data_IF_258786433067
#
_entry.id   IF_258786433067
#
_cell.length_a   1.000
_cell.length_b   1.000
_cell.length_c   1.000
_cell.angle_alpha   90.00
_cell.angle_beta   90.00
_cell.angle_gamma   90.00
#
_symmetry.space_group_name_H-M   'P 1'
#
loop_
_entity.id
_entity.type
_entity.pdbx_description
1 polymer ?
#
# COMPACT_ATOMS: atom_id res chain seq x y z
N UNK A 1 -4.50 27.32 1.20
CA UNK A 1 -2.84 26.86 -0.13
C UNK A 1 -3.44 27.82 -1.14
N UNK A 2 -2.24 28.47 -1.81
CA UNK A 2 -2.39 29.45 -3.03
C UNK A 2 -2.82 28.37 -3.86
N UNK A 3 -3.36 29.05 -5.18
CA UNK A 3 -4.18 28.09 -5.77
C UNK A 3 -3.16 27.90 -6.71
N UNK A 4 -2.14 28.69 -7.48
CA UNK A 4 -0.52 28.26 -7.92
C UNK A 4 0.48 27.46 -7.57
N UNK A 5 -0.11 27.03 -6.07
CA UNK A 5 0.73 25.91 -5.64
C UNK A 5 -0.18 24.71 -5.16
N UNK A 6 -1.37 24.45 -5.33
CA UNK A 6 -2.09 22.99 -5.95
C UNK A 6 -1.40 22.87 -7.39
N UNK A 7 -1.67 24.12 -8.42
CA UNK A 7 -1.44 23.41 -9.31
C UNK A 7 -0.08 22.79 -9.75
N UNK A 8 0.78 23.76 -9.24
CA UNK A 8 2.56 22.81 -9.74
C UNK A 8 2.66 21.54 -8.62
N UNK A 9 1.89 21.13 -7.75
CA UNK A 9 1.40 20.52 -6.60
C UNK A 9 1.36 19.15 -7.71
N UNK A 10 -0.04 19.03 -8.13
CA UNK A 10 -1.24 18.51 -9.25
C UNK A 10 -0.34 18.28 -10.61
N UNK A 11 0.61 19.33 -10.77
CA UNK A 11 1.74 18.80 -12.16
C UNK A 11 2.80 17.87 -11.79
N UNK A 12 3.23 17.95 -10.65
CA UNK A 12 4.42 17.23 -10.20
C UNK A 12 4.10 15.91 -9.68
N UNK A 13 3.08 15.70 -9.57
CA UNK A 13 2.53 14.68 -9.08
C UNK A 13 2.03 13.24 -9.92
N UNK A 14 1.40 14.15 -11.25
CA UNK A 14 1.44 13.50 -12.69
C UNK A 14 2.62 12.92 -13.45
N UNK A 15 3.78 14.16 -13.12
CA UNK A 15 5.05 13.70 -13.96
C UNK A 15 5.73 12.74 -12.90
N UNK A 16 5.75 12.55 -11.48
CA UNK A 16 5.86 11.26 -11.36
C UNK A 16 5.39 10.28 -11.38
N UNK A 17 4.31 9.99 -10.96
CA UNK A 17 3.45 9.31 -11.87
C UNK A 17 3.72 8.80 -13.57
N UNK A 18 3.85 9.40 -13.93
CA UNK A 18 3.73 9.14 -15.44
C UNK A 18 5.33 8.83 -15.65
N UNK A 19 6.48 9.13 -15.37
CA UNK A 19 7.77 8.50 -14.84
C UNK A 19 7.99 7.63 -14.71
N UNK A 20 7.24 7.34 -13.12
CA UNK A 20 7.00 5.68 -12.85
C UNK A 20 6.76 4.63 -13.71
N UNK A 21 5.44 4.87 -14.47
CA UNK A 21 4.76 3.95 -15.15
C UNK A 21 5.63 3.89 -15.84
N UNK A 22 6.06 4.80 -16.90
CA UNK A 22 6.64 4.35 -18.40
C UNK A 22 7.99 4.02 -18.14
N UNK A 23 8.83 4.28 -17.03
CA UNK A 23 9.93 2.97 -16.39
C UNK A 23 9.82 2.38 -15.80
N UNK A 24 8.48 1.96 -15.32
CA UNK A 24 7.97 0.07 -15.28
C UNK A 24 7.62 -0.70 -16.53
N UNK A 25 6.89 -0.13 -17.22
CA UNK A 25 6.72 -0.01 -18.67
C UNK A 25 7.75 -0.58 -19.35
N UNK A 26 8.54 -0.01 -19.31
CA UNK A 26 10.21 0.17 -20.32
C UNK A 26 10.58 -0.89 -19.81
N UNK A 27 10.84 -1.40 -18.40
CA UNK A 27 11.28 -2.36 -18.02
C UNK A 27 11.32 -3.95 -18.12
N UNK A 28 9.61 -3.60 -18.61
CA UNK A 28 9.02 -4.83 -18.97
C UNK A 28 8.98 -5.14 -20.23
N UNK A 29 8.97 -3.87 -21.19
CA UNK A 29 9.00 -4.20 -22.83
C UNK A 29 10.21 -4.63 -23.02
N UNK A 30 11.55 -4.34 -22.75
CA UNK A 30 12.82 -4.20 -22.63
C UNK A 30 13.37 -6.05 -22.35
N UNK A 31 13.16 -6.00 -21.21
CA UNK A 31 13.88 -7.66 -20.24
C UNK A 31 13.18 -8.31 -20.48
N UNK A 32 11.41 -8.31 -19.90
CA UNK A 32 10.12 -9.50 -19.79
C UNK A 32 9.06 -8.85 -21.11
N UNK A 33 9.07 -8.79 -22.46
CA UNK A 33 8.42 -8.43 -23.26
C UNK A 33 6.77 -9.66 -23.23
N UNK A 34 7.52 -10.95 -23.35
CA UNK A 34 6.75 -12.01 -23.06
C UNK A 34 5.98 -12.53 -21.97
N UNK A 35 6.04 -11.40 -20.68
CA UNK A 35 6.25 -11.99 -19.22
C UNK A 35 4.68 -11.32 -19.01
N UNK A 36 3.23 -11.87 -19.93
CA UNK A 36 2.09 -11.29 -19.60
C UNK A 36 1.66 -11.19 -18.03
N UNK A 37 2.23 -12.12 -16.96
CA UNK A 37 1.78 -11.79 -15.81
C UNK A 37 2.51 -10.58 -15.50
N UNK A 38 3.67 -9.99 -15.83
CA UNK A 38 3.96 -8.97 -15.48
C UNK A 38 2.98 -7.76 -16.03
N UNK A 39 2.77 -7.51 -16.96
CA UNK A 39 2.14 -6.89 -17.88
C UNK A 39 0.41 -6.88 -16.82
N UNK A 40 0.11 -7.94 -16.71
CA UNK A 40 -1.15 -7.88 -16.02
C UNK A 40 -1.27 -7.24 -14.53
N UNK A 41 -0.38 -7.67 -13.80
CA UNK A 41 0.04 -6.83 -12.53
C UNK A 41 0.29 -5.50 -12.86
N UNK A 42 1.23 -5.06 -13.73
CA UNK A 42 1.30 -3.79 -14.11
C UNK A 42 0.16 -2.88 -14.46
N UNK A 43 -1.04 -3.35 -15.15
CA UNK A 43 -2.26 -3.18 -15.67
C UNK A 43 -2.86 -2.42 -13.87
N UNK A 44 -3.09 -3.90 -13.25
CA UNK A 44 -3.78 -4.23 -11.94
C UNK A 44 -3.33 -2.91 -11.01
N UNK A 45 -1.83 -2.80 -11.32
CA UNK A 45 -1.61 -1.80 -10.17
C UNK A 45 -1.68 -0.51 -10.58
N UNK A 46 -1.04 0.00 -11.58
CA UNK A 46 -0.77 1.24 -11.96
C UNK A 46 -2.06 1.95 -12.76
N UNK A 47 -3.20 1.00 -13.21
CA UNK A 47 -4.19 2.26 -13.95
C UNK A 47 -4.98 2.28 -12.96
N UNK A 48 -5.91 1.69 -11.63
CA UNK A 48 -6.13 2.47 -10.60
C UNK A 48 -5.73 3.19 -9.99
N UNK A 49 -4.25 3.48 -10.00
CA UNK A 49 -3.47 4.51 -9.19
C UNK A 49 -3.68 5.60 -10.02
N UNK A 50 -3.65 5.57 -11.47
CA UNK A 50 -3.58 6.99 -11.79
C UNK A 50 -5.17 7.52 -11.77
N UNK A 51 -6.37 6.24 -11.39
CA UNK A 51 -7.32 6.94 -11.36
C UNK A 51 -7.50 7.89 -9.67
N UNK A 52 -6.69 7.34 -8.66
CA UNK A 52 -6.31 7.27 -7.54
C UNK A 52 -5.97 8.77 -7.42
N UNK A 53 -4.63 9.16 -8.31
CA UNK A 53 -4.06 10.20 -8.49
C UNK A 53 -4.99 11.04 -8.76
N UNK A 54 -5.80 10.99 -9.79
CA UNK A 54 -6.21 11.61 -10.45
C UNK A 54 -7.84 12.30 -9.51
N UNK A 55 -8.32 11.74 -8.77
CA UNK A 55 -9.34 11.66 -7.65
C UNK A 55 -8.83 12.67 -6.78
N UNK A 56 -7.43 12.61 -6.37
CA UNK A 56 -7.15 13.55 -4.87
C UNK A 56 -6.47 14.70 -5.59
N UNK A 57 -5.91 14.73 -6.39
CA UNK A 57 -5.68 16.00 -7.15
C UNK A 57 -6.42 16.69 -7.22
N UNK A 58 -7.85 16.38 -7.58
CA UNK A 58 -9.46 17.37 -7.94
C UNK A 58 -9.78 17.83 -6.59
N UNK A 59 -9.61 16.75 -5.91
CA UNK A 59 -10.45 16.71 -4.04
C UNK A 59 -9.67 17.09 -2.89
N UNK A 60 -8.68 16.68 -2.99
CA UNK A 60 -7.72 16.75 -1.49
C UNK A 60 -6.15 16.77 -2.27
N UNK A 61 -5.62 17.38 -3.04
CA UNK A 61 -4.61 18.27 -3.17
C UNK A 61 -2.81 18.26 -1.72
N UNK A 62 -3.53 18.30 -0.29
CA UNK A 62 -3.08 18.28 0.74
C UNK A 62 -2.78 17.04 0.81
N UNK A 63 -4.18 16.14 0.79
CA UNK A 63 -3.21 14.73 0.81
C UNK A 63 -2.74 13.98 0.14
N UNK A 64 -2.14 14.71 -1.07
CA UNK A 64 -1.13 14.24 -1.56
C UNK A 64 0.07 14.60 -1.07
N UNK A 65 0.12 15.48 -0.84
CA UNK A 65 1.41 16.43 -0.28
C UNK A 65 1.50 15.12 1.01
N UNK A 66 1.02 15.20 2.01
CA UNK A 66 1.01 14.25 3.34
C UNK A 66 1.50 13.01 2.73
N UNK A 67 1.18 12.28 1.96
CA UNK A 67 1.45 10.61 1.47
C UNK A 67 3.39 11.04 0.61
N UNK A 68 3.79 12.10 0.42
CA UNK A 68 5.06 12.45 0.03
C UNK A 68 6.05 12.98 0.82
N UNK A 69 5.45 12.90 2.40
CA UNK A 69 6.56 12.65 3.23
C UNK A 69 7.28 11.46 3.88
N UNK A 70 8.43 11.30 3.72
CA UNK A 70 9.34 9.68 3.88
C UNK A 70 9.95 9.97 5.04
N UNK A 71 10.45 10.95 6.16
CA UNK A 71 10.93 11.18 7.16
C UNK A 71 10.27 10.62 8.25
N UNK A 72 10.24 9.41 8.37
CA UNK A 72 9.55 9.13 10.08
C UNK A 72 10.20 9.68 10.99
N UNK A 73 9.24 9.87 12.45
CA UNK A 73 9.59 10.69 13.13
C UNK A 73 10.84 9.40 14.05
N UNK A 74 9.66 8.29 14.35
CA UNK A 74 10.07 7.45 15.06
C UNK A 74 11.16 6.56 14.64
N UNK A 75 12.37 6.06 15.26
CA UNK A 75 13.21 5.22 14.74
C UNK A 75 12.28 4.02 14.21
N UNK A 76 11.99 3.09 15.23
CA UNK A 76 11.30 1.91 15.27
C UNK A 76 10.43 1.81 13.77
N UNK A 77 9.62 3.01 13.71
CA UNK A 77 9.16 3.20 12.21
C UNK A 77 10.04 3.27 10.96
N UNK A 78 11.18 3.76 11.04
CA UNK A 78 11.84 3.98 9.98
C UNK A 78 12.68 2.55 10.25
N UNK A 79 13.01 1.74 10.50
CA UNK A 79 13.46 0.21 10.54
C UNK A 79 13.03 -0.47 9.93
N UNK A 80 11.55 -0.31 10.40
CA UNK A 80 10.21 -1.10 9.54
C UNK A 80 10.01 -0.99 8.09
N UNK A 81 9.47 0.34 8.22
CA UNK A 81 10.54 0.59 6.37
C UNK A 81 11.33 0.45 5.47
N UNK A 82 12.05 0.25 6.17
CA UNK A 82 13.62 -0.25 5.65
C UNK A 82 13.68 -1.68 5.24
N UNK A 83 12.85 -2.20 6.28
CA UNK A 83 13.30 -3.71 6.54
C UNK A 83 11.97 -4.53 5.30
N UNK A 84 11.25 -3.67 5.38
CA UNK A 84 9.95 -3.75 4.25
C UNK A 84 9.99 -3.79 2.66
N UNK A 85 11.13 -2.27 2.91
CA UNK A 85 11.46 -2.29 1.09
C UNK A 85 12.35 -3.14 0.83
N UNK A 86 13.66 -3.59 1.83
CA UNK A 86 14.56 -4.78 1.39
C UNK A 86 13.95 -5.98 1.21
N UNK A 87 12.52 -6.40 1.73
CA UNK A 87 12.14 -7.57 1.56
C UNK A 87 11.84 -7.87 0.54
N UNK A 88 11.00 -6.41 -0.16
CA UNK A 88 10.29 -6.17 -1.64
C UNK A 88 11.08 -6.32 -2.34
N UNK A 89 12.72 -5.47 -2.34
CA UNK A 89 13.60 -5.52 -3.95
C UNK A 89 13.89 -7.16 -3.33
N UNK A 90 14.38 -7.74 -2.58
CA UNK A 90 15.06 -8.79 -2.34
C UNK A 90 14.18 -10.29 -2.84
N UNK A 91 11.99 -10.25 -2.50
CA UNK A 91 11.48 -10.82 -3.13
C UNK A 91 11.18 -10.67 -4.56
N UNK A 92 11.15 -9.01 -5.02
CA UNK A 92 11.35 -9.12 -6.54
C UNK A 92 12.45 -9.65 -6.98
N UNK A 93 13.54 -9.80 -6.65
CA UNK A 93 14.72 -10.41 -7.28
C UNK A 93 14.62 -11.91 -7.22
N UNK A 94 13.96 -12.56 -6.58
CA UNK A 94 13.79 -14.24 -6.37
C UNK A 94 12.31 -14.51 -7.53
N UNK A 95 11.58 -13.40 -7.48
CA UNK A 95 11.06 -13.35 -8.28
C UNK A 95 11.37 -13.89 -9.76
N UNK A 96 12.20 -12.34 -9.85
CA UNK A 96 13.23 -12.57 -11.34
C UNK A 96 13.63 -14.36 -11.95
N UNK A 97 14.02 -14.25 -10.44
CA UNK A 97 15.20 -15.70 -10.88
C UNK A 97 14.34 -16.74 -10.60
N UNK A 98 13.31 -16.96 -10.19
CA UNK A 98 12.23 -18.05 -10.19
C UNK A 98 11.86 -18.24 -11.57
N UNK A 99 11.54 -16.42 -12.39
CA UNK A 99 10.87 -16.72 -13.84
C UNK A 99 12.12 -17.59 -14.93
N UNK A 100 13.92 -17.18 -14.19
CA UNK A 100 15.02 -17.33 -15.22
C UNK A 100 15.07 -18.79 -15.01
N UNK A 101 15.12 -18.96 -13.79
CA UNK A 101 15.20 -20.49 -13.69
C UNK A 101 14.15 -22.07 -13.99
N UNK A 102 12.93 -21.22 -14.05
CA UNK A 102 11.48 -21.71 -13.99
C UNK A 102 11.57 -22.66 -12.45
N UNK A 103 11.90 -22.35 -11.56
CA UNK A 103 11.65 -22.95 -10.55
C UNK A 103 10.55 -23.55 -9.86
N UNK A 104 9.42 -22.47 -10.16
CA UNK A 104 7.80 -23.25 -10.18
C UNK A 104 6.87 -22.46 -11.12
N UNK A 105 5.55 -23.12 -11.31
CA UNK A 105 4.89 -22.54 -12.31
C UNK A 105 3.88 -22.61 -11.35
N UNK A 106 2.71 -21.31 -11.53
CA UNK A 106 1.68 -20.88 -11.35
C UNK A 106 1.00 -21.36 -12.35
N UNK A 107 -0.06 -21.85 -12.16
CA UNK A 107 -1.27 -21.84 -12.97
C UNK A 107 -2.00 -20.86 -13.59
N UNK A 108 -2.30 -20.43 -14.99
CA UNK A 108 -3.10 -18.80 -15.22
C UNK A 108 -4.12 -18.39 -14.23
N UNK A 109 -4.83 -19.47 -13.86
CA UNK A 109 -6.07 -19.40 -12.78
C UNK A 109 -5.71 -18.29 -11.78
N UNK A 110 -4.80 -19.15 -10.97
CA UNK A 110 -4.07 -18.81 -9.86
C UNK A 110 -3.62 -17.36 -9.87
N UNK A 111 -2.57 -16.89 -11.29
CA UNK A 111 -2.43 -15.44 -11.56
C UNK A 111 -3.60 -14.67 -11.23
N UNK A 112 -4.85 -14.89 -12.18
CA UNK A 112 -5.90 -13.87 -12.02
C UNK A 112 -6.05 -14.08 -10.80
N UNK A 113 -6.70 -15.00 -9.86
CA UNK A 113 -7.21 -14.66 -8.56
C UNK A 113 -6.24 -13.74 -7.97
N UNK A 114 -4.90 -13.98 -8.07
CA UNK A 114 -3.86 -12.94 -7.53
C UNK A 114 -3.96 -11.83 -7.80
N UNK A 115 -4.31 -11.78 -9.19
CA UNK A 115 -4.89 -9.93 -9.75
C UNK A 115 -5.53 -9.46 -8.88
N UNK A 116 -6.76 -10.48 -9.08
CA UNK A 116 -8.66 -10.08 -8.30
C UNK A 116 -8.63 -9.56 -7.26
N UNK A 117 -7.14 -10.76 -6.42
CA UNK A 117 -7.16 -10.07 -4.88
C UNK A 117 -6.14 -8.97 -4.65
N UNK A 118 -5.23 -9.08 -5.47
CA UNK A 118 -4.18 -7.63 -5.04
C UNK A 118 -5.63 -6.27 -5.54
N UNK A 119 -6.36 -5.84 -6.76
CA UNK A 119 -6.89 -5.17 -7.09
C UNK A 119 -8.01 -5.18 -5.96
N UNK A 120 -8.58 -6.11 -5.17
CA UNK A 120 -9.54 -6.61 -3.89
C UNK A 120 -8.31 -5.21 -3.00
N UNK A 121 -7.44 -5.75 -2.18
CA UNK A 121 -6.64 -4.78 -1.30
C UNK A 121 -5.92 -3.43 -1.94
N UNK A 122 -6.01 -3.30 -2.87
CA UNK A 122 -6.02 -1.41 -3.70
C UNK A 122 -7.45 -0.82 -3.51
N UNK A 123 -8.25 -1.39 -3.55
CA UNK A 123 -9.90 -0.65 -3.71
C UNK A 123 -10.23 -1.00 -1.94
N UNK A 124 -9.76 -1.27 -1.27
CA UNK A 124 -9.57 -1.03 0.55
C UNK A 124 -9.06 -0.12 0.76
N UNK A 125 -7.54 -0.12 0.46
CA UNK A 125 -6.43 1.32 0.49
C UNK A 125 -7.24 2.47 -0.38
N UNK A 126 -7.86 2.83 -1.17
CA UNK A 126 -8.78 4.00 -1.63
C UNK A 126 -9.62 4.34 -0.95
N UNK A 127 -10.73 3.03 -0.29
CA UNK A 127 -11.66 3.71 0.38
C UNK A 127 -11.27 4.04 1.53
N UNK A 128 -10.15 3.25 2.24
CA UNK A 128 -9.53 4.16 3.56
C UNK A 128 -8.78 5.89 3.30
N UNK A 129 -8.49 5.92 1.96
CA UNK A 129 -7.97 6.64 2.23
C UNK A 129 -9.15 7.92 1.46
N UNK A 130 -9.89 7.42 1.25
CA UNK A 130 -11.49 8.57 0.84
C UNK A 130 -11.91 8.80 1.90
N UNK A 131 -12.22 8.05 3.23
CA UNK A 131 -12.33 8.67 4.62
C UNK A 131 -11.68 9.23 5.25
N UNK A 132 -10.26 9.05 5.66
CA UNK A 132 -9.15 9.10 6.16
C UNK A 132 -8.56 10.36 6.11
N UNK A 133 -8.95 11.71 5.68
CA UNK A 133 -7.85 12.59 5.00
C UNK A 133 -6.74 12.95 6.20
N UNK A 134 -6.23 12.04 6.82
CA UNK A 134 -5.11 12.07 7.66
C UNK A 134 -4.22 11.05 7.58
N UNK A 135 -4.76 10.14 7.35
CA UNK A 135 -3.92 9.11 6.79
C UNK A 135 -2.28 9.32 5.80
N UNK A 136 -1.09 9.59 6.55
CA UNK A 136 -0.35 9.87 6.27
C UNK A 136 1.10 8.82 5.96
N UNK A 137 1.78 8.53 4.98
CA UNK A 137 3.39 7.71 5.27
C UNK A 137 3.93 7.11 6.73
N UNK A 138 3.88 8.45 7.13
CA UNK A 138 4.52 8.89 8.16
C UNK A 138 3.43 8.37 10.09
N UNK A 139 4.02 7.74 10.81
CA UNK A 139 3.28 8.09 11.99
C UNK A 139 3.05 9.26 12.59
N UNK A 140 2.09 9.91 12.44
CA UNK A 140 2.29 11.58 13.10
C UNK A 140 0.57 11.51 13.87
N UNK A 141 0.45 12.09 14.60
CA UNK A 141 -0.88 13.38 15.25
C UNK A 141 -1.10 14.68 14.75
N UNK A 142 -1.97 14.91 13.52
CA UNK A 142 -2.06 16.28 13.24
C UNK A 142 -2.82 17.24 14.35
N UNK A 143 -2.14 18.38 15.13
CA UNK A 143 -2.94 19.37 15.86
C UNK A 143 -4.76 19.27 15.79
N UNK A 144 -5.19 19.14 14.69
CA UNK A 144 -7.07 19.40 14.29
C UNK A 144 -6.97 17.68 14.06
N UNK A 145 -6.33 16.76 14.27
CA UNK A 145 -6.97 15.23 13.69
C UNK A 145 -7.54 14.66 14.69
N UNK A 146 -8.86 14.43 13.98
CA UNK A 146 -9.88 13.89 14.79
C UNK A 146 -9.94 12.24 14.63
N UNK A 147 -10.36 11.49 15.83
CA UNK A 147 -10.97 9.73 15.42
C UNK A 147 -11.75 9.64 14.18
N UNK A 148 -11.35 8.81 13.28
CA UNK A 148 -12.24 8.49 11.89
C UNK A 148 -13.08 7.14 12.65
N UNK A 149 -13.90 7.09 12.82
CA UNK A 149 -14.78 5.90 12.93
C UNK A 149 -15.89 5.34 11.94
N UNK A 150 -16.05 6.16 10.70
CA UNK A 150 -17.06 5.51 9.49
C UNK A 150 -16.05 4.74 8.29
N UNK A 151 -17.14 4.53 7.42
CA UNK A 151 -16.34 3.75 6.16
C UNK A 151 -15.89 2.29 6.93
N UNK A 152 -14.68 2.01 6.48
CA UNK A 152 -14.00 0.86 6.82
C UNK A 152 -13.54 1.05 8.31
N UNK A 153 -13.02 2.01 8.93
CA UNK A 153 -12.63 2.21 10.32
C UNK A 153 -13.86 1.83 11.31
N UNK A 154 -15.09 1.44 11.14
CA UNK A 154 -16.23 0.68 11.56
C UNK A 154 -16.46 -0.34 11.91
N UNK A 155 -15.56 -1.00 10.70
CA UNK A 155 -15.19 -2.87 10.93
C UNK A 155 -14.25 -2.91 11.54
N UNK A 156 -12.87 -2.75 11.13
CA UNK A 156 -11.55 -2.52 11.60
C UNK A 156 -10.80 -1.38 11.65
N UNK A 157 -10.00 -1.20 12.77
CA UNK A 157 -8.99 -0.18 13.28
C UNK A 157 -7.94 0.04 11.70
N UNK A 158 -7.23 -0.60 11.11
CA UNK A 158 -6.39 -0.54 10.27
C UNK A 158 -6.74 -0.88 9.01
N UNK A 159 -7.52 -0.56 8.51
CA UNK A 159 -8.10 -1.26 6.84
C UNK A 159 -7.05 -0.74 5.61
N UNK A 160 -6.23 0.13 5.46
CA UNK A 160 -4.97 0.11 4.78
C UNK A 160 -4.38 -1.13 4.77
N UNK A 161 -3.63 -1.42 6.37
CA UNK A 161 -2.61 -2.40 6.32
C UNK A 161 -3.21 -3.51 6.03
N UNK A 162 -4.81 -4.02 6.20
CA UNK A 162 -5.20 -5.01 5.61
C UNK A 162 -5.08 -5.09 3.85
N UNK A 163 -5.42 -3.90 3.35
CA UNK A 163 -5.46 -3.80 1.75
C UNK A 163 -3.58 -3.91 1.60
N UNK A 164 -2.92 -3.68 2.70
CA UNK A 164 -1.69 -3.63 1.64
C UNK A 164 -0.99 -5.14 2.03
N UNK A 165 -1.76 -5.42 3.00
CA UNK A 165 -1.25 -7.46 3.13
C UNK A 165 -1.81 -8.17 2.22
N UNK A 166 -2.90 -7.46 1.96
CA UNK A 166 -3.54 -8.29 0.11
C UNK A 166 -2.88 -8.20 -0.57
N UNK A 167 -2.34 -7.00 -1.21
CA UNK A 167 -1.51 -6.51 -2.11
C UNK A 167 -0.27 -7.74 -2.08
N UNK A 168 0.40 -7.26 -0.77
CA UNK A 168 1.93 -7.93 -0.43
C UNK A 168 2.05 -9.66 -1.29
N UNK A 169 0.86 -10.31 -0.22
CA UNK A 169 0.64 -11.59 -0.53
C UNK A 169 0.41 -12.17 -1.64
N UNK A 170 -0.98 -11.56 -2.42
CA UNK A 170 -1.03 -11.49 -3.83
C UNK A 170 0.36 -11.57 -4.94
N UNK A 171 0.95 -10.30 -4.91
CA UNK A 171 2.12 -10.07 -5.38
C UNK A 171 2.71 -11.23 -6.59
N UNK A 172 3.57 -11.97 -4.89
CA UNK A 172 4.21 -12.77 -6.04
C UNK A 172 3.65 -13.96 -6.90
N UNK A 173 2.18 -14.64 -6.44
CA UNK A 173 1.82 -15.18 -7.45
C UNK A 173 0.90 -14.75 -8.59
N UNK A 174 0.59 -13.73 -8.28
CA UNK A 174 -0.09 -12.42 -9.49
C UNK A 174 1.53 -12.49 -10.51
N UNK A 175 2.52 -12.55 -9.60
CA UNK A 175 3.75 -12.05 -10.85
C UNK A 175 4.38 -13.80 -11.17
N UNK A 176 3.35 -15.12 -10.88
CA UNK A 176 3.47 -16.10 -11.53
C UNK A 176 4.94 -17.41 -10.45
N UNK A 177 5.04 -16.85 -9.73
CA UNK A 177 5.92 -17.22 -8.59
C UNK A 177 5.37 -17.75 -7.00
N UNK A 178 5.77 -19.14 -7.15
CA UNK A 178 5.47 -19.83 -5.63
C UNK A 178 6.70 -19.64 -4.94
N UNK A 179 7.63 -19.16 -5.04
CA UNK A 179 9.08 -19.14 -4.56
C UNK A 179 8.85 -18.17 -3.74
N UNK A 180 8.51 -16.98 -4.44
CA UNK A 180 8.18 -15.49 -3.67
C UNK A 180 7.13 -15.30 -2.65
N UNK A 181 6.19 -16.25 -2.92
CA UNK A 181 5.49 -16.22 -1.23
C UNK A 181 6.40 -16.20 -0.10
N UNK A 182 6.88 -17.31 0.69
CA UNK A 182 7.80 -17.09 1.77
C UNK A 182 8.53 -15.53 2.07
N UNK A 183 9.22 -14.95 1.38
CA UNK A 183 9.50 -13.73 1.19
C UNK A 183 8.61 -12.99 1.33
N UNK A 184 7.33 -12.64 0.86
CA UNK A 184 6.19 -11.49 1.07
C UNK A 184 5.43 -11.70 2.43
N UNK A 185 5.41 -13.07 2.77
CA UNK A 185 4.77 -13.40 3.57
C UNK A 185 5.60 -13.07 4.87
N UNK A 186 6.50 -12.40 4.96
CA UNK A 186 7.81 -11.43 6.27
C UNK A 186 7.14 -10.40 6.35
N UNK A 187 6.30 -9.58 5.32
CA UNK A 187 5.78 -7.83 5.51
C UNK A 187 4.53 -8.64 6.90
N UNK A 188 4.06 -9.83 7.37
CA UNK A 188 3.13 -9.85 7.90
C UNK A 188 3.19 -9.61 9.66
N UNK A 189 5.15 -9.75 9.95
CA UNK A 189 5.26 -9.46 11.22
C UNK A 189 5.77 -8.19 11.24
N UNK A 190 6.30 -7.44 10.01
CA UNK A 190 6.99 -6.08 9.72
C UNK A 190 5.14 -5.18 10.14
N UNK A 191 4.16 -5.78 9.19
CA UNK A 191 2.64 -5.22 9.22
C UNK A 191 2.35 -4.79 10.96
N UNK A 192 2.25 -6.22 11.75
CA UNK A 192 1.26 -6.66 13.19
C UNK A 192 2.72 -5.63 14.18
N UNK A 193 4.16 -5.56 14.15
CA UNK A 193 5.09 -4.01 14.97
C UNK A 193 4.32 -3.16 14.75
N UNK A 194 4.17 -2.51 12.79
CA UNK A 194 3.85 -1.29 12.43
C UNK A 194 2.38 -0.77 13.36
N UNK A 195 1.93 -2.34 13.46
CA UNK A 195 0.42 -1.56 13.88
C UNK A 195 0.43 -1.25 15.57
N UNK A 196 1.05 -2.22 16.20
CA UNK A 196 1.19 -2.14 17.37
C UNK A 196 1.98 -0.98 17.74
N UNK A 197 3.02 -0.33 17.23
CA UNK A 197 3.45 0.95 17.59
C UNK A 197 2.81 1.82 17.02
N UNK A 198 1.97 2.21 15.85
CA UNK A 198 0.88 3.32 15.79
C UNK A 198 -0.24 3.12 16.82
N UNK A 199 -0.46 2.35 17.30
CA UNK A 199 -1.30 2.53 18.21
C UNK A 199 -0.95 2.97 19.37
N UNK A 200 -0.04 2.35 19.83
CA UNK A 200 1.06 3.20 21.39
C UNK A 200 0.61 4.99 21.00
N UNK A 201 1.51 5.50 19.76
CA UNK A 201 1.04 6.36 19.07
C UNK A 201 -0.03 7.65 19.21
N UNK A 202 -0.83 6.54 18.63
CA UNK A 202 -2.55 7.16 18.58
C UNK A 202 -3.53 7.34 20.23
N UNK A 203 -2.80 6.14 20.67
CA UNK A 203 -3.41 6.18 22.50
C UNK A 203 -3.05 7.37 23.05
N UNK A 204 -1.95 7.68 23.34
CA UNK A 204 -1.09 8.38 23.70
C UNK A 204 -1.45 9.66 23.13
N UNK A 205 -1.68 10.01 21.71
CA UNK A 205 -1.35 11.65 21.54
C UNK A 205 -3.05 11.86 20.75
N UNK A 206 -3.87 10.92 20.60
CA UNK A 206 -4.93 11.07 19.76
C UNK A 206 -6.42 11.39 20.76
N UNK A 207 -6.62 12.07 21.20
CA UNK A 207 -7.95 12.29 22.30
C UNK A 207 -9.36 11.53 21.18
N UNK A 208 -9.88 10.19 22.34
CA UNK A 208 -11.14 9.82 21.96
C UNK A 208 -10.22 8.32 21.27
N UNK A 209 -9.24 7.78 20.44
CA UNK A 209 -8.73 7.15 20.10
C UNK A 209 -9.16 5.16 21.40
N UNK A 210 -8.74 5.75 22.17
CA UNK A 210 -9.20 4.52 23.15
C UNK A 210 -10.52 4.93 23.19
N UNK A 211 -11.56 5.26 23.41
CA UNK A 211 -13.10 4.72 22.92
C UNK A 211 -13.36 4.46 22.02
N UNK A 212 -12.72 4.76 20.87
CA UNK A 212 -12.91 4.02 19.39
C UNK A 212 -12.19 2.56 19.22
N UNK A 213 -11.25 2.18 20.19
CA UNK A 213 -10.69 0.97 20.37
C UNK A 213 -11.83 -0.12 21.24
N UNK A 214 -12.48 0.40 21.84
CA UNK A 214 -13.81 -0.15 22.60
C UNK A 214 -14.85 -0.84 21.83
N UNK A 215 -15.12 0.28 20.99
CA UNK A 215 -16.49 0.24 19.57
C UNK A 215 -15.62 -0.26 18.67
N UNK A 216 -14.87 -0.81 17.88
CA UNK A 216 -14.19 -1.09 17.37
C UNK A 216 -13.40 -2.30 17.26
N UNK A 217 -13.23 -3.07 18.10
CA UNK A 217 -12.19 -4.16 18.70
C UNK A 217 -11.00 -4.95 17.77
N UNK A 218 -11.60 -5.20 16.71
CA UNK A 218 -10.89 -5.99 15.53
C UNK A 218 -10.15 -4.77 14.61
N UNK A 219 -8.46 -5.27 15.13
CA UNK A 219 -7.39 -4.91 14.05
C UNK A 219 -7.28 -4.70 12.80
N UNK A 220 -7.25 -5.72 11.97
CA UNK A 220 -7.44 -6.01 10.92
C UNK A 220 -8.43 -7.22 9.90
N UNK A 221 -8.59 -8.26 10.97
CA UNK A 221 -9.65 -9.51 10.54
C UNK A 221 -10.38 -9.52 11.40
N UNK A 222 -11.40 -9.41 11.36
CA UNK A 222 -12.80 -9.93 12.15
C UNK A 222 -12.84 -10.62 12.68
N UNK A 223 -13.24 -11.48 13.83
CA UNK A 223 -13.05 -12.30 14.55
C UNK A 223 -11.77 -13.02 14.89
N UNK A 224 -10.76 -12.81 14.45
CA UNK A 224 -9.23 -12.84 14.49
C UNK A 224 -8.37 -12.44 15.30
N UNK A 225 -8.05 -10.96 15.04
CA UNK A 225 -7.51 -10.00 15.73
C UNK A 225 -7.78 -8.64 15.46
#
# INVERSE_FOLDING_TARGET
MDEKRKDVLRQSMFIRFGISTLAAAALLYFFARDYWQGWLYWIVLFVPMFFVVLYFSNRDPDFLERRTRYKEKEREQASIVVAGTVIMLVGLAIIGLDRYYSWSTVPPIAVIVANAVSFIGYSIIFLTFRENGYASHIIEVEKSQKVISSGPYAIIRHPMYLGYILMMLSMPVALGSWVGVPFYSLHIPLIIARILNEEKVLSRDLPGYVEYCVRTRHRLVPGIW
#
